data_IF_382023817523
#
_entry.id   IF_382023817523
#
_cell.length_a   1.000
_cell.length_b   1.000
_cell.length_c   1.000
_cell.angle_alpha   90.00
_cell.angle_beta   90.00
_cell.angle_gamma   90.00
#
_symmetry.space_group_name_H-M   'P 1'
#
loop_
_entity.id
_entity.type
_entity.pdbx_description
1 polymer ?
#
# COMPACT_ATOMS: atom_id res chain seq x y z
N UNK A 1 -49.07 -78.72 31.24
CA UNK A 1 -48.98 -77.48 30.80
C UNK A 1 -49.80 -77.30 29.62
N UNK A 2 -50.22 -76.43 29.51
CA UNK A 2 -51.19 -76.06 28.53
C UNK A 2 -50.73 -75.16 27.21
N UNK A 3 -50.12 -75.53 26.13
CA UNK A 3 -49.55 -75.94 25.10
C UNK A 3 -49.75 -74.03 24.20
N UNK A 4 -51.10 -73.70 24.79
CA UNK A 4 -51.53 -72.40 24.26
C UNK A 4 -50.86 -71.58 25.54
N UNK A 5 -50.90 -71.63 26.62
CA UNK A 5 -50.52 -70.71 27.46
C UNK A 5 -49.24 -70.42 27.11
N UNK A 6 -48.47 -71.61 27.06
CA UNK A 6 -46.79 -71.32 26.70
C UNK A 6 -46.32 -70.63 25.13
N UNK A 7 -47.40 -70.78 24.39
CA UNK A 7 -47.45 -70.15 23.21
C UNK A 7 -47.99 -68.88 22.92
N UNK A 8 -48.94 -68.16 24.12
CA UNK A 8 -48.97 -66.92 24.30
C UNK A 8 -47.88 -66.18 25.22
N UNK A 9 -47.19 -66.71 26.30
CA UNK A 9 -46.21 -66.75 26.76
C UNK A 9 -45.04 -66.08 25.73
N UNK A 10 -44.77 -66.81 25.32
CA UNK A 10 -43.58 -66.71 23.89
C UNK A 10 -43.96 -65.46 23.14
N UNK A 11 -45.25 -65.21 22.54
CA UNK A 11 -45.78 -64.40 21.90
C UNK A 11 -45.64 -63.00 22.62
N UNK A 12 -46.09 -62.89 24.58
CA UNK A 12 -45.99 -61.46 25.37
C UNK A 12 -44.33 -60.97 24.92
N UNK A 13 -43.73 -62.33 25.59
CA UNK A 13 -42.22 -62.25 25.69
C UNK A 13 -41.34 -61.37 24.41
N UNK A 14 -41.70 -61.82 23.40
CA UNK A 14 -41.15 -61.57 21.64
C UNK A 14 -41.74 -59.77 21.46
N UNK A 15 -42.99 -59.63 22.20
CA UNK A 15 -43.72 -58.49 21.42
C UNK A 15 -42.97 -57.82 22.74
N UNK A 16 -42.87 -57.64 23.88
CA UNK A 16 -41.94 -56.81 24.62
C UNK A 16 -40.33 -57.01 24.30
N UNK A 17 -40.03 -57.59 24.00
CA UNK A 17 -38.79 -57.66 23.18
C UNK A 17 -38.61 -56.64 22.13
N UNK A 18 -40.01 -56.99 21.20
CA UNK A 18 -39.62 -55.98 19.77
C UNK A 18 -39.75 -54.12 20.29
N UNK A 19 -40.95 -54.04 21.77
CA UNK A 19 -40.82 -53.07 22.53
C UNK A 19 -39.76 -52.44 22.74
N UNK A 20 -39.07 -52.95 23.29
CA UNK A 20 -37.52 -53.08 24.03
C UNK A 20 -36.57 -52.00 23.12
N UNK A 21 -36.29 -52.98 22.15
CA UNK A 21 -35.93 -52.92 20.96
C UNK A 21 -36.06 -51.54 20.20
N UNK A 22 -37.17 -51.19 19.88
CA UNK A 22 -37.67 -50.38 18.99
C UNK A 22 -37.71 -49.15 20.23
N UNK A 23 -37.79 -48.92 21.41
CA UNK A 23 -37.01 -47.66 22.72
C UNK A 23 -35.60 -47.60 22.08
N UNK A 24 -35.13 -48.59 22.47
CA UNK A 24 -33.29 -48.23 22.22
C UNK A 24 -33.09 -47.98 20.75
N UNK A 25 -33.71 -48.17 19.83
CA UNK A 25 -33.30 -47.60 18.78
C UNK A 25 -33.76 -46.22 18.67
N UNK A 26 -34.83 -45.81 19.05
CA UNK A 26 -35.08 -44.62 18.98
C UNK A 26 -34.52 -43.71 20.03
N UNK A 27 -33.55 -44.44 20.75
CA UNK A 27 -32.63 -43.46 21.72
C UNK A 27 -31.54 -43.36 21.34
N UNK A 28 -30.92 -44.07 20.39
CA UNK A 28 -29.64 -44.51 19.86
C UNK A 28 -29.81 -43.33 18.83
N UNK A 29 -31.08 -43.21 18.21
CA UNK A 29 -31.15 -42.06 16.52
C UNK A 29 -31.37 -41.16 17.54
N UNK A 30 -31.49 -40.42 18.28
CA UNK A 30 -32.24 -39.25 19.17
C UNK A 30 -30.39 -38.84 19.73
N UNK A 31 -29.80 -39.87 20.50
CA UNK A 31 -28.39 -39.16 20.93
C UNK A 31 -27.59 -39.35 19.44
N UNK A 32 -27.63 -39.43 18.53
CA UNK A 32 -26.62 -39.67 17.63
C UNK A 32 -27.01 -38.26 17.07
N UNK A 33 -28.03 -38.11 16.36
CA UNK A 33 -28.81 -36.69 16.25
C UNK A 33 -28.61 -35.83 16.87
N UNK A 34 -28.32 -35.61 18.65
CA UNK A 34 -28.52 -34.36 19.15
C UNK A 34 -26.73 -34.68 18.59
N UNK A 35 -26.15 -35.17 18.90
CA UNK A 35 -24.53 -35.27 19.01
C UNK A 35 -24.08 -34.35 17.58
N UNK A 36 -24.68 -34.86 16.49
CA UNK A 36 -24.69 -34.59 14.74
C UNK A 36 -24.91 -32.92 15.10
N UNK A 37 -25.91 -32.65 15.38
CA UNK A 37 -26.41 -31.09 15.71
C UNK A 37 -25.54 -29.97 16.72
N UNK A 38 -24.84 -31.10 17.75
CA UNK A 38 -23.93 -29.94 18.33
C UNK A 38 -22.56 -30.76 17.74
N UNK A 39 -22.10 -31.41 17.31
CA UNK A 39 -20.88 -30.75 16.14
C UNK A 39 -20.95 -30.19 15.24
N UNK A 40 -22.11 -30.06 14.78
CA UNK A 40 -22.42 -28.96 13.20
C UNK A 40 -22.35 -27.36 14.46
N UNK A 41 -23.00 -27.25 15.41
CA UNK A 41 -23.02 -25.99 15.91
C UNK A 41 -21.55 -25.52 16.22
N UNK A 42 -20.68 -26.32 17.05
CA UNK A 42 -19.14 -26.08 17.19
C UNK A 42 -18.71 -25.99 16.06
N UNK A 43 -18.71 -26.69 14.71
CA UNK A 43 -17.66 -26.49 13.57
C UNK A 43 -18.06 -25.38 12.68
N UNK A 44 -19.37 -25.38 13.15
CA UNK A 44 -20.26 -23.75 12.55
C UNK A 44 -19.86 -22.50 13.18
N UNK A 45 -19.37 -22.96 14.49
CA UNK A 45 -18.77 -21.88 15.35
C UNK A 45 -17.16 -21.23 15.13
N UNK A 46 -16.40 -22.37 14.88
CA UNK A 46 -15.09 -22.56 14.60
C UNK A 46 -15.25 -21.61 13.36
N UNK A 47 -16.00 -22.20 12.32
CA UNK A 47 -15.64 -21.78 11.27
C UNK A 47 -16.13 -20.15 11.10
N UNK A 48 -17.37 -20.12 11.59
CA UNK A 48 -17.09 -17.94 12.04
C UNK A 48 -16.25 -17.89 12.43
N UNK A 49 -15.63 -18.12 13.40
CA UNK A 49 -14.56 -17.37 13.89
C UNK A 49 -13.02 -17.32 13.34
N UNK A 50 -13.08 -18.68 12.63
CA UNK A 50 -12.15 -18.21 11.76
C UNK A 50 -11.98 -17.21 10.70
N UNK A 51 -13.34 -17.03 10.21
CA UNK A 51 -13.73 -16.48 8.98
C UNK A 51 -13.38 -14.81 10.05
N UNK A 52 -14.00 -14.54 10.95
CA UNK A 52 -13.88 -13.18 11.50
C UNK A 52 -12.62 -12.81 11.62
N UNK A 53 -11.62 -13.77 12.15
CA UNK A 53 -9.96 -13.69 12.30
C UNK A 53 -9.69 -13.62 10.57
N UNK A 54 -9.57 -14.27 9.95
CA UNK A 54 -9.45 -13.71 8.87
C UNK A 54 -9.07 -12.55 7.84
N UNK A 55 -10.98 -12.08 7.89
CA UNK A 55 -11.53 -10.96 7.43
C UNK A 55 -11.55 -9.49 8.12
N UNK A 56 -10.87 -9.61 9.60
CA UNK A 56 -10.11 -8.96 10.28
C UNK A 56 -8.46 -9.01 9.85
N UNK A 57 -7.76 -9.86 10.22
CA UNK A 57 -6.53 -10.05 9.01
C UNK A 57 -6.33 -9.44 7.73
N UNK A 58 -6.99 -9.55 7.04
CA UNK A 58 -7.17 -8.83 5.84
C UNK A 58 -7.16 -7.60 5.67
N UNK A 59 -7.91 -7.26 6.66
CA UNK A 59 -8.24 -5.56 7.07
C UNK A 59 -6.97 -5.17 7.21
N UNK A 60 -6.47 -5.39 8.52
CA UNK A 60 -5.45 -4.72 8.79
C UNK A 60 -4.29 -4.61 7.90
N UNK A 61 -4.34 -5.68 6.89
CA UNK A 61 -2.86 -5.93 6.39
C UNK A 61 -3.52 -4.68 5.00
N UNK A 62 -4.36 -4.73 4.21
CA UNK A 62 -4.90 -4.14 3.45
C UNK A 62 -4.90 -2.22 4.26
N UNK A 63 -5.05 -2.19 5.22
CA UNK A 63 -4.63 -0.64 5.82
C UNK A 63 -3.21 -0.49 5.70
N UNK A 64 -2.73 -1.39 5.88
CA UNK A 64 -0.68 -1.45 6.27
C UNK A 64 -0.31 -1.05 5.05
N UNK A 65 -0.82 -1.89 3.68
CA UNK A 65 -0.36 -1.74 2.84
C UNK A 65 -0.81 -0.15 1.99
N UNK A 66 -2.31 0.27 2.37
CA UNK A 66 -2.38 1.22 1.92
C UNK A 66 -1.38 2.91 2.75
N UNK A 67 -1.95 2.36 3.73
CA UNK A 67 -0.28 3.62 5.02
C UNK A 67 0.93 3.16 3.75
N UNK A 68 1.89 2.39 3.64
CA UNK A 68 2.31 2.12 3.35
C UNK A 68 2.80 3.00 1.89
N UNK A 69 1.58 3.16 0.84
CA UNK A 69 1.68 3.29 -0.53
C UNK A 69 1.39 4.45 -0.39
N UNK A 70 0.97 5.44 0.78
CA UNK A 70 0.15 6.37 1.32
C UNK A 70 1.86 7.25 1.45
N UNK A 71 2.94 6.34 2.78
CA UNK A 71 3.84 7.15 2.77
C UNK A 71 4.92 7.28 1.56
N UNK A 72 5.06 5.70 0.88
CA UNK A 72 5.73 6.16 -0.46
C UNK A 72 5.52 6.69 -1.20
N UNK A 73 4.32 7.17 -1.47
CA UNK A 73 3.77 8.46 -2.50
C UNK A 73 4.40 9.81 -1.90
N UNK A 74 3.90 9.89 -0.41
CA UNK A 74 4.06 11.24 0.01
C UNK A 74 6.03 11.71 -0.18
N UNK A 75 6.55 10.34 0.26
CA UNK A 75 7.93 10.39 -0.18
C UNK A 75 8.40 11.07 -1.72
N UNK A 76 7.78 9.95 -2.49
CA UNK A 76 8.58 10.43 -3.54
C UNK A 76 7.72 11.77 -4.59
N UNK A 77 6.65 12.27 -3.81
CA UNK A 77 6.27 14.05 -4.26
C UNK A 77 7.01 15.25 -3.72
N UNK A 78 7.97 14.74 -2.30
CA UNK A 78 8.78 15.55 -2.06
C UNK A 78 9.63 15.71 -2.67
N UNK A 79 10.10 14.36 -2.65
CA UNK A 79 11.55 14.31 -3.56
C UNK A 79 11.58 14.67 -4.97
N UNK A 80 10.52 14.88 -5.61
CA UNK A 80 10.44 15.26 -7.07
C UNK A 80 10.09 16.55 -7.06
N UNK A 81 9.53 17.52 -5.47
CA UNK A 81 9.48 18.81 -5.59
C UNK A 81 10.33 19.32 -5.37
N UNK A 82 12.08 18.74 -4.42
CA UNK A 82 12.83 18.84 -4.30
C UNK A 82 13.72 19.07 -5.53
N UNK A 83 14.12 18.18 -6.12
CA UNK A 83 14.30 18.03 -7.41
C UNK A 83 14.39 19.17 -8.02
N UNK A 84 12.98 19.33 -8.10
CA UNK A 84 12.57 20.45 -8.95
C UNK A 84 12.65 21.55 -8.72
N UNK A 85 12.94 22.31 -7.29
CA UNK A 85 13.55 23.41 -6.73
C UNK A 85 14.77 23.43 -6.97
N UNK A 86 15.49 22.31 -6.62
CA UNK A 86 17.47 22.36 -6.87
C UNK A 86 17.38 22.70 -8.35
N UNK A 87 16.75 22.27 -9.32
CA UNK A 87 16.86 22.36 -10.41
C UNK A 87 16.56 23.66 -11.00
N UNK A 88 15.80 24.12 -10.80
CA UNK A 88 15.39 25.57 -11.09
C UNK A 88 16.42 26.54 -10.11
N UNK A 89 16.90 26.31 -9.01
CA UNK A 89 18.12 27.09 -8.46
C UNK A 89 19.37 26.87 -9.25
N UNK A 90 19.64 25.92 -9.82
CA UNK A 90 20.85 25.94 -10.83
C UNK A 90 20.47 26.34 -11.84
N UNK A 91 19.51 26.31 -12.48
CA UNK A 91 19.18 27.20 -13.31
C UNK A 91 19.07 28.61 -13.30
N UNK A 92 18.93 29.39 -12.28
CA UNK A 92 18.96 30.60 -11.99
C UNK A 92 20.55 31.20 -11.58
N UNK A 93 21.19 30.09 -11.12
CA UNK A 93 22.41 30.53 -10.72
C UNK A 93 23.54 30.45 -12.01
N UNK A 94 23.28 29.55 -13.04
CA UNK A 94 23.78 29.56 -14.49
C UNK A 94 23.44 30.68 -15.36
N UNK A 95 22.39 30.91 -14.77
CA UNK A 95 21.62 32.53 -15.95
C UNK A 95 22.41 33.36 -15.47
N UNK A 96 22.38 33.92 -13.81
CA UNK A 96 23.15 35.01 -13.22
C UNK A 96 24.23 34.80 -14.12
N UNK A 97 25.14 33.82 -13.55
CA UNK A 97 26.04 33.60 -13.93
C UNK A 97 26.53 33.94 -15.15
N UNK A 98 26.08 33.94 -16.53
CA UNK A 98 26.02 33.95 -17.69
C UNK A 98 25.65 35.19 -17.89
N UNK A 99 24.88 35.73 -17.54
CA UNK A 99 24.54 37.23 -17.86
C UNK A 99 25.78 38.42 -17.23
N UNK A 100 26.46 38.00 -16.13
CA UNK A 100 27.26 38.67 -15.51
C UNK A 100 28.65 38.52 -16.35
N UNK A 101 28.70 37.25 -16.77
CA UNK A 101 29.79 37.50 -17.26
C UNK A 101 29.49 38.01 -19.19
N UNK A 102 28.58 38.00 -19.55
CA UNK A 102 28.00 38.28 -20.47
C UNK A 102 27.91 40.04 -20.75
N UNK A 103 27.67 40.82 -19.38
CA UNK A 103 28.00 42.61 -19.00
C UNK A 103 29.23 42.50 -18.59
N UNK A 104 30.16 41.82 -17.75
CA UNK A 104 31.87 42.20 -18.02
C UNK A 104 32.07 42.20 -19.54
N UNK A 105 32.07 40.95 -20.31
CA UNK A 105 32.41 40.87 -21.91
C UNK A 105 32.24 42.14 -22.43
N UNK A 106 30.98 42.69 -22.46
CA UNK A 106 30.46 43.84 -22.68
C UNK A 106 31.56 45.15 -22.26
N UNK A 107 31.25 45.40 -21.03
CA UNK A 107 31.80 46.30 -20.44
C UNK A 107 33.17 46.22 -20.66
N UNK A 108 34.22 45.63 -21.23
CA UNK A 108 35.67 45.47 -21.23
C UNK A 108 35.44 45.65 -23.06
N UNK A 109 34.99 45.31 -23.93
CA UNK A 109 34.55 45.73 -25.34
C UNK A 109 34.42 47.34 -25.14
N UNK A 110 33.44 47.62 -24.47
CA UNK A 110 33.44 49.06 -24.77
C UNK A 110 34.77 50.37 -24.10
N UNK A 111 35.09 49.19 -22.70
CA UNK A 111 36.58 49.91 -22.50
C UNK A 111 37.67 50.05 -23.44
N UNK A 112 37.82 49.19 -23.91
CA UNK A 112 38.94 48.99 -25.04
C UNK A 112 38.89 49.53 -26.34
N UNK A 113 37.31 49.52 -26.57
CA UNK A 113 36.91 50.43 -27.86
C UNK A 113 37.19 52.43 -27.33
N UNK A 114 36.59 52.27 -26.21
CA UNK A 114 36.72 54.02 -25.81
C UNK A 114 38.73 54.03 -25.68
N UNK A 115 39.24 53.28 -25.25
CA UNK A 115 40.98 53.55 -25.20
C UNK A 115 41.22 54.02 -26.78
N UNK A 116 41.15 52.85 -27.36
CA UNK A 116 41.60 52.99 -28.84
C UNK A 116 40.84 54.29 -29.40
N UNK A 117 39.94 54.60 -29.12
CA UNK A 117 39.19 55.99 -29.41
C UNK A 117 39.93 57.37 -29.28
N UNK A 118 40.10 57.34 -27.73
CA UNK A 118 41.48 58.18 -27.04
C UNK A 118 42.61 58.23 -27.46
N UNK A 119 42.94 56.95 -27.47
CA UNK A 119 44.73 56.78 -28.09
C UNK A 119 44.54 57.17 -29.66
N UNK A 120 44.07 57.25 -30.79
CA UNK A 120 43.34 57.13 -31.94
C UNK A 120 43.66 59.34 -31.72
N UNK A 121 42.67 59.64 -31.03
CA UNK A 121 42.62 61.42 -30.50
C UNK A 121 43.34 62.05 -29.95
N UNK A 122 44.72 61.12 -29.33
CA UNK A 122 45.52 61.68 -29.05
C UNK A 122 47.03 61.38 -29.81
N UNK A 123 47.09 60.62 -30.28
CA UNK A 123 47.99 60.34 -31.96
C UNK A 123 47.88 61.54 -32.83
N UNK A 124 46.66 61.88 -33.14
CA UNK A 124 45.92 62.56 -34.32
C UNK A 124 46.74 64.35 -33.68
N UNK A 125 46.47 64.59 -32.32
CA UNK A 125 46.69 65.69 -31.50
C UNK A 125 48.77 66.00 -31.40
N UNK A 126 49.16 64.93 -31.27
CA UNK A 126 50.35 64.74 -31.25
C UNK A 126 51.29 65.47 -32.62
N UNK A 127 51.33 65.30 -33.63
CA UNK A 127 52.38 65.01 -34.81
C UNK A 127 52.18 66.36 -35.05
N UNK A 128 50.79 67.48 -34.67
CA UNK A 128 51.07 68.60 -35.28
C UNK A 128 51.98 69.43 -34.45
N UNK A 129 52.21 68.85 -33.06
CA UNK A 129 53.03 70.13 -32.00
C UNK A 129 54.21 69.69 -32.81
N UNK A 130 54.76 68.66 -32.75
CA UNK A 130 55.98 67.99 -32.89
C UNK A 130 56.54 68.69 -34.39
N UNK A 131 55.95 68.99 -35.55
CA UNK A 131 56.53 69.70 -36.94
C UNK A 131 57.14 70.96 -36.95
N UNK A 132 56.84 71.32 -35.67
CA UNK A 132 57.14 72.85 -35.26
C UNK A 132 58.55 73.34 -35.20
#
# INVERSE_FOLDING_TARGET
MDPLAELLGRAQSAYAAYIEAQKEVARAYKERQQQGEKAFKEAEKRANNAYEEATEQALRAREKAEQQAEEAYQKAREKAMQLYQDSIRQASEVRMETVEQSWKACKESTEQAWEIFQGEKAEKKRPEIVRL
#
